data_IF_368512401422
#
_entry.id   IF_368512401422
#
_cell.length_a   1.000
_cell.length_b   1.000
_cell.length_c   1.000
_cell.angle_alpha   90.00
_cell.angle_beta   90.00
_cell.angle_gamma   90.00
#
_symmetry.space_group_name_H-M   'P 1'
#
loop_
_entity.id
_entity.type
_entity.pdbx_description
1 polymer ?
#
# COMPACT_ATOMS: atom_id res chain seq x y z
N UNK A 1 49.16 16.71 13.74
CA UNK A 1 47.82 17.54 13.17
C UNK A 1 47.09 16.00 12.58
N UNK A 2 46.34 15.50 13.51
CA UNK A 2 45.37 14.65 13.18
C UNK A 2 44.66 14.55 11.84
N UNK A 3 44.55 13.13 11.36
CA UNK A 3 43.85 13.10 10.02
C UNK A 3 42.28 13.57 10.05
N UNK A 4 41.59 13.81 11.44
CA UNK A 4 40.71 14.52 11.34
C UNK A 4 40.48 15.94 11.10
N UNK A 5 41.75 16.65 11.95
CA UNK A 5 41.82 18.05 12.00
C UNK A 5 42.11 18.42 10.39
N UNK A 6 42.57 17.64 9.57
CA UNK A 6 43.52 18.04 8.27
C UNK A 6 42.09 18.01 7.78
N UNK A 7 41.24 16.93 7.24
CA UNK A 7 39.90 17.04 7.04
C UNK A 7 39.18 18.01 6.90
N UNK A 8 38.51 18.43 8.57
CA UNK A 8 38.48 19.73 8.35
C UNK A 8 38.81 21.44 8.06
N UNK A 9 40.11 21.22 7.93
CA UNK A 9 40.52 22.38 7.56
C UNK A 9 40.57 22.23 6.07
N UNK A 10 40.38 21.12 5.74
CA UNK A 10 40.20 21.04 4.01
C UNK A 10 38.93 21.64 3.93
N UNK A 11 38.11 21.19 4.36
CA UNK A 11 36.50 21.69 4.07
C UNK A 11 36.39 23.32 4.12
N UNK A 12 36.95 23.75 5.18
CA UNK A 12 37.26 25.17 5.60
C UNK A 12 37.72 25.84 4.59
N UNK A 13 38.75 25.33 3.64
CA UNK A 13 39.51 25.78 3.10
C UNK A 13 38.59 25.99 1.52
N UNK A 14 38.20 25.33 1.44
CA UNK A 14 37.31 24.34 0.05
C UNK A 14 36.19 25.50 0.02
N UNK A 15 35.63 25.67 1.08
CA UNK A 15 34.31 26.77 1.35
C UNK A 15 34.23 27.83 1.02
N UNK A 16 35.45 28.11 1.15
CA UNK A 16 35.85 30.23 0.51
C UNK A 16 36.37 30.11 -0.64
N UNK A 17 36.83 28.91 -1.42
CA UNK A 17 37.77 28.70 -2.81
C UNK A 17 37.15 27.75 -3.65
N UNK A 18 36.78 28.38 -5.07
CA UNK A 18 36.48 26.84 -5.33
C UNK A 18 37.94 26.28 -6.42
N UNK A 19 39.01 27.04 -6.99
CA UNK A 19 40.35 26.59 -7.11
C UNK A 19 41.33 27.39 -6.11
N UNK A 20 42.41 26.47 -5.94
CA UNK A 20 43.24 26.11 -4.80
C UNK A 20 44.53 25.49 -5.25
N UNK A 21 45.78 26.17 -5.17
CA UNK A 21 46.85 25.87 -5.46
C UNK A 21 47.55 24.71 -4.22
N UNK A 22 48.34 23.56 -4.64
CA UNK A 22 48.71 23.02 -3.57
C UNK A 22 49.55 23.67 -3.01
N UNK A 23 50.29 24.46 -2.94
CA UNK A 23 51.05 25.34 -1.72
C UNK A 23 50.32 25.91 -0.81
N UNK A 24 49.47 26.73 -1.15
CA UNK A 24 48.50 27.41 -0.29
C UNK A 24 47.79 25.66 0.56
N UNK A 25 47.35 24.88 -0.20
CA UNK A 25 46.36 23.67 0.37
C UNK A 25 47.90 23.01 1.30
N UNK A 26 49.04 22.92 0.99
CA UNK A 26 50.13 21.67 2.06
C UNK A 26 50.37 22.35 3.01
N UNK A 27 50.33 23.99 3.00
CA UNK A 27 50.57 24.67 4.05
C UNK A 27 49.96 24.83 4.72
N UNK A 28 48.52 24.85 4.47
CA UNK A 28 47.07 25.05 5.65
C UNK A 28 47.44 23.78 6.00
N UNK A 29 47.23 23.08 5.30
CA UNK A 29 46.94 21.07 6.17
C UNK A 29 48.10 20.28 6.62
N UNK A 30 49.52 21.50 6.11
CA UNK A 30 50.70 20.88 7.28
C UNK A 30 51.57 19.35 6.12
N UNK A 31 51.89 19.67 4.68
CA UNK A 31 52.36 18.69 4.26
C UNK A 31 53.50 19.18 3.72
N UNK A 32 54.12 18.58 3.60
CA UNK A 32 55.93 18.35 3.20
C UNK A 32 55.77 17.87 1.82
N UNK A 33 55.65 16.60 1.82
CA UNK A 33 55.42 15.91 0.32
C UNK A 33 54.26 16.11 0.02
N UNK A 34 54.73 15.93 -1.33
CA UNK A 34 53.31 16.46 -2.54
C UNK A 34 52.62 14.97 -2.71
N UNK A 35 53.06 13.97 -2.57
CA UNK A 35 52.64 12.42 -2.95
C UNK A 35 51.83 12.11 -1.82
N UNK A 36 52.36 12.34 -0.51
CA UNK A 36 51.38 12.15 0.85
C UNK A 36 50.32 12.86 0.93
N UNK A 37 50.33 14.17 0.32
CA UNK A 37 49.31 15.24 0.15
C UNK A 37 48.40 14.86 -1.10
N UNK A 38 48.65 14.35 -2.06
CA UNK A 38 47.71 14.03 -3.09
C UNK A 38 46.82 12.62 -2.56
N UNK A 39 47.63 11.53 -1.91
CA UNK A 39 46.77 10.69 -1.54
C UNK A 39 45.67 11.05 -0.53
N UNK A 40 45.98 11.78 0.13
CA UNK A 40 45.07 12.10 0.90
C UNK A 40 44.53 13.32 0.37
N UNK A 41 44.34 13.73 -0.48
CA UNK A 41 43.17 14.45 -1.59
C UNK A 41 42.34 13.22 -2.27
N UNK A 42 42.95 12.64 -2.48
CA UNK A 42 42.00 11.62 -3.48
C UNK A 42 41.09 10.27 -2.53
N UNK A 43 41.90 10.22 -1.41
CA UNK A 43 41.22 9.47 -0.24
C UNK A 43 40.00 10.13 0.30
N UNK A 44 39.64 11.62 0.79
CA UNK A 44 39.21 12.60 0.96
C UNK A 44 38.30 12.38 -0.35
N UNK A 45 38.49 12.81 -1.57
CA UNK A 45 37.32 12.07 -2.84
C UNK A 45 36.37 10.90 -2.56
N UNK A 46 37.48 9.78 -2.17
CA UNK A 46 36.80 8.49 -1.96
C UNK A 46 35.87 8.29 -0.52
N UNK A 47 36.15 9.21 0.20
CA UNK A 47 35.41 9.08 1.52
C UNK A 47 34.31 9.99 1.34
N UNK A 48 34.18 10.77 0.22
CA UNK A 48 32.94 11.67 -0.28
C UNK A 48 33.16 12.67 0.62
N UNK A 49 33.92 13.34 1.28
CA UNK A 49 34.28 14.53 1.56
C UNK A 49 34.30 15.57 1.36
N UNK A 50 35.15 15.57 -0.21
CA UNK A 50 35.21 16.58 -1.21
C UNK A 50 34.47 15.88 -2.50
N UNK A 51 34.58 16.84 -3.28
CA UNK A 51 34.32 16.48 -5.19
C UNK A 51 34.84 17.41 -5.59
N UNK A 52 35.75 17.24 -6.68
CA UNK A 52 36.07 17.77 -7.45
C UNK A 52 37.90 16.90 -8.03
N UNK A 53 38.52 17.79 -8.97
CA UNK A 53 39.13 17.38 -10.16
C UNK A 53 40.83 18.38 -9.78
N UNK A 54 41.61 16.68 -9.73
CA UNK A 54 42.95 17.01 -9.31
C UNK A 54 44.06 17.61 -10.50
N UNK A 55 44.46 18.69 -10.88
CA UNK A 55 45.52 19.04 -11.53
C UNK A 55 46.88 19.20 -10.96
N UNK A 56 47.31 17.93 -11.26
CA UNK A 56 49.23 17.79 -10.80
C UNK A 56 49.69 18.69 -11.65
N UNK A 57 49.67 18.94 -13.28
CA UNK A 57 50.49 19.07 -13.95
C UNK A 57 50.27 20.93 -13.45
N UNK A 58 49.33 21.68 -13.08
CA UNK A 58 48.84 23.24 -12.37
C UNK A 58 49.19 23.33 -11.09
N UNK A 59 49.23 22.18 -9.92
CA UNK A 59 49.39 22.61 -9.29
C UNK A 59 48.06 22.96 -8.97
N UNK A 60 46.97 22.86 -8.87
CA UNK A 60 45.63 22.96 -8.96
C UNK A 60 44.87 22.05 -8.36
N UNK A 61 43.96 22.32 -7.39
CA UNK A 61 42.75 21.50 -6.99
C UNK A 61 41.64 22.47 -7.64
N UNK A 62 40.26 22.01 -8.39
CA UNK A 62 39.25 22.66 -9.06
C UNK A 62 38.08 21.52 -7.65
N UNK A 63 37.82 22.43 -6.98
CA UNK A 63 36.85 22.03 -5.95
C UNK A 63 35.02 22.34 -7.18
N UNK A 64 34.63 21.01 -7.13
CA UNK A 64 32.93 20.74 -7.60
C UNK A 64 31.90 21.45 -6.71
N UNK A 65 32.46 20.19 -5.11
CA UNK A 65 31.40 20.45 -4.16
C UNK A 65 31.80 19.80 -2.90
N UNK A 66 31.71 20.21 -1.89
CA UNK A 66 32.09 19.29 -0.60
C UNK A 66 30.89 19.18 0.63
N UNK A 67 31.34 17.78 1.27
CA UNK A 67 30.14 17.59 1.90
C UNK A 67 30.86 17.84 3.56
N UNK A 68 29.81 18.45 3.90
CA UNK A 68 30.95 19.15 5.30
C UNK A 68 30.33 17.87 6.73
N UNK A 69 30.96 16.81 7.06
CA UNK A 69 30.63 15.98 7.99
C UNK A 69 30.58 16.60 9.24
N UNK A 70 30.60 17.69 10.03
CA UNK A 70 30.79 18.02 10.52
C UNK A 70 29.33 18.61 10.90
N UNK A 71 28.53 17.62 11.39
CA UNK A 71 27.79 17.93 12.37
C UNK A 71 28.11 17.84 13.78
N UNK A 72 27.51 19.52 14.27
CA UNK A 72 27.90 19.65 15.28
C UNK A 72 27.82 19.25 16.43
N UNK A 73 28.02 18.81 17.80
CA UNK A 73 27.57 17.80 18.78
C UNK A 73 26.45 18.30 19.38
N UNK A 74 25.78 19.39 18.85
CA UNK A 74 24.87 20.76 19.81
C UNK A 74 23.77 19.98 18.62
N UNK A 75 23.93 19.71 17.52
CA UNK A 75 22.50 18.96 16.44
C UNK A 75 22.05 17.62 16.42
N UNK A 76 23.35 16.96 16.88
CA UNK A 76 23.07 15.13 17.54
C UNK A 76 21.66 15.06 18.38
N UNK A 77 20.90 16.04 19.41
CA UNK A 77 19.77 15.46 19.93
C UNK A 77 18.38 15.99 18.85
N UNK A 78 18.47 16.79 18.74
CA UNK A 78 18.03 17.03 17.24
C UNK A 78 17.63 16.32 16.12
N UNK A 79 18.43 15.54 15.20
CA UNK A 79 18.46 14.59 14.89
C UNK A 79 18.22 13.39 15.50
N UNK A 80 18.40 12.91 16.39
CA UNK A 80 18.07 12.00 17.71
C UNK A 80 15.99 11.91 18.01
N UNK A 81 15.61 13.03 18.03
CA UNK A 81 14.14 13.53 17.97
C UNK A 81 13.65 13.33 16.43
N UNK A 82 14.56 13.20 15.31
CA UNK A 82 13.77 13.87 13.98
C UNK A 82 13.70 12.22 13.80
N UNK A 83 14.75 11.22 14.03
CA UNK A 83 14.63 9.90 13.76
C UNK A 83 13.77 8.65 14.58
N UNK A 84 13.49 9.47 15.75
CA UNK A 84 12.64 8.96 17.40
C UNK A 84 11.15 9.24 16.26
N UNK A 85 10.61 10.42 15.79
CA UNK A 85 9.52 10.78 15.32
C UNK A 85 9.43 9.63 14.08
N UNK A 86 10.55 9.77 13.34
CA UNK A 86 10.42 9.12 11.61
C UNK A 86 9.96 7.96 12.35
N UNK A 87 10.47 6.69 13.39
CA UNK A 87 10.11 5.74 13.78
C UNK A 87 8.91 5.47 14.12
N UNK A 88 8.37 6.30 15.26
CA UNK A 88 7.00 6.39 15.63
C UNK A 88 6.19 6.78 14.80
N UNK A 89 6.33 7.39 13.78
CA UNK A 89 5.51 7.41 12.73
C UNK A 89 5.39 5.96 11.96
N UNK A 90 6.31 5.33 11.52
CA UNK A 90 6.08 4.24 10.55
C UNK A 90 5.84 3.07 11.40
N UNK A 91 5.62 2.97 12.63
CA UNK A 91 4.86 2.14 13.56
C UNK A 91 3.47 2.29 13.44
N UNK A 92 3.35 3.79 13.52
CA UNK A 92 1.70 4.35 13.45
C UNK A 92 1.38 3.82 12.35
N UNK A 93 2.20 4.06 10.94
CA UNK A 93 1.34 4.19 9.86
C UNK A 93 1.42 2.41 9.79
N UNK A 94 1.90 1.63 10.17
CA UNK A 94 1.90 0.13 10.46
C UNK A 94 1.17 -0.57 11.40
N UNK A 95 0.57 0.29 12.14
CA UNK A 95 -0.73 -0.25 13.05
C UNK A 95 -2.06 -0.14 12.18
N UNK A 96 -2.07 1.14 11.32
CA UNK A 96 -3.16 1.48 10.75
C UNK A 96 -3.41 0.50 9.77
N UNK A 97 -2.20 -0.14 9.01
CA UNK A 97 -2.20 -0.64 7.42
C UNK A 97 -2.90 -2.18 8.31
N UNK A 98 -2.46 -2.77 9.41
CA UNK A 98 -3.30 -4.08 9.72
C UNK A 98 -4.66 -3.39 10.37
N UNK A 99 -4.94 -2.74 10.69
CA UNK A 99 -6.06 -2.34 11.18
C UNK A 99 -6.96 -2.29 9.62
N UNK A 100 -6.36 -2.03 8.80
CA UNK A 100 -7.05 -2.00 7.47
C UNK A 100 -7.41 -3.55 7.19
N UNK A 101 -6.53 -3.99 7.12
CA UNK A 101 -6.71 -5.53 6.75
C UNK A 101 -7.46 -6.31 7.42
N UNK A 102 -7.70 -6.26 9.05
CA UNK A 102 -8.20 -6.66 9.86
C UNK A 102 -9.97 -6.16 9.20
N UNK A 103 -10.01 -4.61 8.99
CA UNK A 103 -11.36 -4.23 8.63
C UNK A 103 -11.65 -4.77 7.34
N UNK A 104 -11.18 -5.12 6.13
CA UNK A 104 -11.51 -5.66 5.04
C UNK A 104 -11.49 -7.68 5.11
N UNK A 105 -10.88 -8.01 5.84
CA UNK A 105 -11.19 -9.54 6.57
C UNK A 105 -12.29 -9.67 7.45
N UNK A 106 -12.36 -9.04 8.22
CA UNK A 106 -14.25 -8.92 8.23
C UNK A 106 -15.64 -8.46 7.77
N UNK A 107 -15.25 -7.70 6.88
CA UNK A 107 -15.70 -7.09 5.68
C UNK A 107 -15.88 -8.70 4.99
N UNK A 108 -15.31 -9.05 4.63
CA UNK A 108 -15.21 -10.34 3.40
C UNK A 108 -15.93 -11.07 4.36
N UNK A 109 -15.82 -11.64 5.59
CA UNK A 109 -16.27 -12.60 6.51
C UNK A 109 -17.88 -12.54 6.39
N UNK A 110 -18.18 -11.47 6.85
CA UNK A 110 -19.33 -10.81 6.79
C UNK A 110 -19.95 -11.12 5.55
N UNK A 111 -19.75 -10.70 4.15
CA UNK A 111 -20.11 -11.03 2.89
C UNK A 111 -20.26 -11.88 2.26
N UNK A 112 -19.19 -12.97 2.76
CA UNK A 112 -19.55 -14.52 2.88
C UNK A 112 -21.09 -15.36 3.62
N UNK A 113 -20.82 -14.70 4.53
CA UNK A 113 -22.18 -15.14 5.41
C UNK A 113 -23.52 -14.71 5.31
N UNK A 114 -23.68 -13.44 4.13
CA UNK A 114 -24.57 -13.09 4.29
C UNK A 114 -25.06 -13.73 2.84
N UNK A 115 -23.65 -14.27 2.07
CA UNK A 115 -24.53 -14.41 0.50
C UNK A 115 -24.69 -16.10 1.22
N UNK A 116 -24.14 -16.90 1.85
CA UNK A 116 -24.86 -18.23 2.63
C UNK A 116 -25.81 -18.50 2.57
N UNK A 117 -26.66 -17.45 3.54
CA UNK A 117 -27.65 -16.89 4.44
C UNK A 117 -28.85 -16.64 3.33
N UNK A 118 -28.69 -15.90 1.97
CA UNK A 118 -29.01 -15.56 0.95
C UNK A 118 -29.42 -16.94 0.12
N UNK A 119 -28.73 -17.30 -0.21
CA UNK A 119 -28.58 -19.37 -0.85
C UNK A 119 -29.77 -19.86 -0.28
N UNK A 120 -29.37 -20.29 1.16
CA UNK A 120 -29.97 -20.84 2.09
C UNK A 120 -31.79 -20.78 2.02
N UNK A 121 -31.66 -18.96 2.02
CA UNK A 121 -33.57 -18.54 1.93
C UNK A 121 -33.52 -18.56 0.66
N UNK A 122 -32.67 -18.43 -0.53
CA UNK A 122 -33.57 -18.99 -2.07
C UNK A 122 -34.01 -20.63 -1.81
N UNK A 123 -32.83 -21.48 -1.57
CA UNK A 123 -33.11 -23.02 -1.88
C UNK A 123 -34.15 -23.02 -0.95
N UNK A 124 -34.42 -23.05 0.07
CA UNK A 124 -36.02 -22.63 0.81
C UNK A 124 -37.10 -22.59 0.13
N UNK A 125 -37.23 -21.34 -0.73
CA UNK A 125 -38.25 -20.71 -1.37
C UNK A 125 -38.11 -21.19 -2.23
N UNK A 126 -37.38 -21.61 -3.18
CA UNK A 126 -37.71 -22.69 -4.53
C UNK A 126 -38.21 -24.04 -4.21
N UNK A 127 -37.97 -24.53 -3.34
CA UNK A 127 -38.48 -25.90 -2.68
C UNK A 127 -39.95 -25.24 -1.98
N UNK A 128 -40.26 -24.66 -1.38
CA UNK A 128 -41.52 -24.39 -1.39
C UNK A 128 -42.67 -23.83 -2.06
N UNK A 129 -41.91 -23.33 -3.15
CA UNK A 129 -42.90 -23.44 -4.76
C UNK A 129 -42.88 -24.55 -5.47
N UNK A 130 -41.67 -25.52 -5.23
CA UNK A 130 -42.13 -26.66 -5.94
C UNK A 130 -42.68 -27.67 -5.23
N UNK A 131 -43.31 -27.33 -4.00
CA UNK A 131 -44.07 -28.40 -3.85
C UNK A 131 -45.74 -27.62 -3.74
N UNK A 132 -46.02 -26.85 -3.26
CA UNK A 132 -46.61 -25.61 -3.99
C UNK A 132 -47.54 -26.06 -5.76
N UNK A 133 -46.51 -25.78 -6.42
CA UNK A 133 -46.79 -26.50 -7.93
C UNK A 133 -47.61 -28.02 -7.72
N UNK A 134 -46.59 -29.32 -7.36
CA UNK A 134 -46.95 -30.03 -7.12
C UNK A 134 -48.12 -30.80 -6.26
N UNK A 135 -48.54 -29.85 -5.36
CA UNK A 135 -49.90 -29.59 -4.85
C UNK A 135 -50.91 -29.26 -5.79
N UNK A 136 -50.70 -28.61 -6.53
CA UNK A 136 -51.28 -28.11 -7.54
C UNK A 136 -51.70 -28.92 -8.55
N UNK A 137 -50.74 -29.58 -9.09
CA UNK A 137 -51.17 -30.72 -10.02
C UNK A 137 -52.08 -32.33 -9.14
N UNK A 138 -51.60 -32.31 -8.36
CA UNK A 138 -52.59 -33.72 -7.40
C UNK A 138 -54.17 -33.76 -7.39
N UNK A 139 -54.34 -32.73 -7.52
CA UNK A 139 -55.84 -32.07 -7.36
C UNK A 139 -56.82 -31.52 -9.07
N UNK A 140 -56.31 -33.11 -9.60
CA UNK A 140 -57.18 -33.16 -11.25
C UNK A 140 -58.05 -33.57 -10.87
N UNK A 141 -59.96 -33.14 -10.44
CA UNK A 141 -61.02 -33.90 -10.79
C UNK A 141 -61.10 -35.26 -10.93
N UNK A 142 -61.35 -36.09 -10.20
CA UNK A 142 -61.70 -37.61 -10.91
C UNK A 142 -63.18 -37.09 -11.91
N UNK A 143 -62.82 -37.20 -13.08
CA UNK A 143 -64.26 -36.60 -14.01
C UNK A 143 -64.81 -38.47 -13.97
N UNK A 144 -66.24 -38.56 -12.59
CA UNK A 144 -66.74 -39.73 -13.15
C UNK A 144 -67.93 -39.68 -14.47
N UNK A 145 -67.61 -39.76 -15.36
CA UNK A 145 -68.39 -39.85 -16.54
C UNK A 145 -69.71 -40.92 -16.38
N UNK A 146 -70.30 -41.13 -14.74
CA UNK A 146 -71.47 -41.24 -15.05
C UNK A 146 -72.83 -40.60 -14.42
N UNK A 147 -72.17 -38.91 -13.95
CA UNK A 147 -72.65 -38.30 -13.33
C UNK A 147 -73.39 -37.12 -14.52
N UNK A 148 -73.12 -37.28 -15.59
CA UNK A 148 -73.12 -36.00 -16.08
C UNK A 148 -74.50 -36.46 -17.20
N UNK A 149 -74.88 -38.03 -17.12
CA UNK A 149 -76.48 -38.46 -18.13
C UNK A 149 -77.16 -37.81 -17.06
N UNK A 150 -77.30 -37.90 -15.43
CA UNK A 150 -78.74 -38.07 -14.43
C UNK A 150 -78.73 -36.02 -14.37
N UNK A 151 -77.70 -35.19 -14.73
CA UNK A 151 -78.18 -33.55 -14.85
C UNK A 151 -78.29 -33.64 -15.91
N UNK A 152 -78.61 -33.84 -16.93
CA UNK A 152 -79.14 -33.62 -18.71
C UNK A 152 -79.89 -34.29 -18.36
N UNK A 153 -80.54 -35.14 -17.81
CA UNK A 153 -81.99 -35.70 -18.06
C UNK A 153 -82.80 -34.76 -16.87
N UNK A 154 -82.70 -34.56 -15.64
CA UNK A 154 -83.20 -33.37 -14.79
C UNK A 154 -83.13 -32.62 -14.89
N UNK A 155 -82.38 -31.59 -16.04
CA UNK A 155 -82.79 -30.56 -16.92
C UNK A 155 -83.68 -30.59 -17.62
N UNK A 156 -83.85 -31.37 -18.67
CA UNK A 156 -84.78 -31.61 -20.14
C UNK A 156 -86.10 -31.81 -19.19
N UNK A 157 -86.13 -32.64 -17.90
CA UNK A 157 -87.82 -32.88 -17.32
C UNK A 157 -88.13 -31.48 -16.56
N UNK A 158 -87.19 -30.57 -15.97
CA UNK A 158 -88.03 -29.41 -15.58
C UNK A 158 -88.54 -28.69 -16.29
N UNK A 159 -87.38 -28.53 -17.71
CA UNK A 159 -87.77 -27.55 -18.88
C UNK A 159 -88.93 -28.30 -19.56
N UNK A 160 -90.04 -29.05 -19.41
CA UNK A 160 -90.74 -29.90 -19.76
C UNK A 160 -92.27 -29.39 -19.18
N UNK A 161 -92.07 -29.28 -17.68
CA UNK A 161 -92.87 -29.08 -16.89
C UNK A 161 -93.40 -27.55 -16.92
N UNK A 162 -92.23 -27.10 -17.36
CA UNK A 162 -92.64 -25.55 -17.29
C UNK A 162 -93.55 -24.93 -18.62
N UNK A 163 -93.81 -25.47 -19.64
CA UNK A 163 -94.32 -25.40 -21.03
C UNK A 163 -95.87 -25.76 -20.97
N UNK A 164 -96.33 -26.20 -20.16
CA UNK A 164 -97.43 -26.94 -20.05
C UNK A 164 -98.42 -26.44 -18.88
N UNK A 165 -98.16 -25.04 -18.60
CA UNK A 165 -99.32 -24.30 -18.00
C UNK A 165 -99.95 -22.95 -18.89
#
# INVERSE_FOLDING_TARGET
MEFGDRRRALTELVSTKTVVGYDELMTHLKFQDEQAFETFIINSIYDGVIDGQLDPLKRQFDVTDFSDCSVPVSELPGMLTTLENWSAYTEDFLKQLEEQVKKSDAGLHSRIEAEKELTTKIAQKKEEARERENAATTTTPHFDPGRSESFSKDLKRARNARIRR
#
